data_IF_383254698955
#
_entry.id   IF_383254698955
#
_cell.length_a   1.000
_cell.length_b   1.000
_cell.length_c   1.000
_cell.angle_alpha   90.00
_cell.angle_beta   90.00
_cell.angle_gamma   90.00
#
_symmetry.space_group_name_H-M   'P 1'
#
loop_
_entity.id
_entity.type
_entity.pdbx_description
1 polymer ?
#
# COMPACT_ATOMS: atom_id res chain seq x y z
N UNK A 1 52.54 -45.29 17.29
CA UNK A 1 50.73 -45.30 18.18
C UNK A 1 50.13 -44.45 17.64
N UNK A 2 49.20 -44.26 17.04
CA UNK A 2 47.93 -43.24 16.94
C UNK A 2 47.21 -42.62 17.70
N UNK A 3 46.96 -41.45 18.16
CA UNK A 3 45.93 -40.77 18.82
C UNK A 3 45.67 -39.78 18.35
N UNK A 4 44.16 -39.88 17.54
CA UNK A 4 43.25 -39.27 17.08
C UNK A 4 43.08 -37.88 17.94
N UNK A 5 42.43 -36.70 17.78
CA UNK A 5 41.30 -36.08 16.78
C UNK A 5 40.99 -34.60 17.03
N UNK A 6 40.90 -34.43 15.25
CA UNK A 6 39.91 -32.66 14.97
C UNK A 6 38.84 -32.71 15.96
N UNK A 7 39.06 -31.62 16.29
CA UNK A 7 37.60 -31.10 16.19
C UNK A 7 37.81 -29.90 17.50
N UNK A 8 38.03 -28.62 16.78
CA UNK A 8 37.60 -27.32 17.08
C UNK A 8 37.30 -26.00 15.84
N UNK A 9 36.78 -26.51 14.77
CA UNK A 9 36.14 -26.02 13.59
C UNK A 9 34.76 -25.91 13.27
N UNK A 10 34.16 -25.86 14.67
CA UNK A 10 32.83 -25.85 14.23
C UNK A 10 31.80 -24.87 15.01
N UNK A 11 32.37 -24.33 15.87
CA UNK A 11 31.46 -23.08 16.58
C UNK A 11 31.87 -21.71 16.48
N UNK A 12 32.86 -21.54 15.27
CA UNK A 12 32.58 -20.00 14.42
C UNK A 12 31.87 -19.82 13.36
N UNK A 13 31.47 -20.77 12.82
CA UNK A 13 30.68 -20.73 11.33
C UNK A 13 29.17 -20.68 12.10
N UNK A 14 28.71 -20.99 13.20
CA UNK A 14 26.79 -20.47 13.41
C UNK A 14 27.09 -18.96 14.26
N UNK A 15 28.22 -17.90 13.96
CA UNK A 15 28.08 -16.32 14.36
C UNK A 15 28.02 -15.91 13.16
N UNK A 16 28.58 -16.35 12.04
CA UNK A 16 28.35 -15.55 10.92
C UNK A 16 27.44 -15.98 9.73
N UNK A 17 26.68 -16.92 10.29
CA UNK A 17 25.20 -16.99 9.57
C UNK A 17 23.90 -16.22 9.99
N UNK A 18 24.12 -15.36 11.29
CA UNK A 18 23.14 -15.08 12.08
C UNK A 18 23.14 -13.39 11.04
N UNK A 19 24.13 -13.07 10.35
CA UNK A 19 24.11 -11.46 9.94
C UNK A 19 23.97 -11.43 8.40
N UNK A 20 23.41 -12.64 8.09
CA UNK A 20 23.39 -12.93 6.54
C UNK A 20 21.54 -12.82 6.25
N UNK A 21 20.99 -12.80 7.56
CA UNK A 21 19.17 -12.49 7.23
C UNK A 21 19.28 -11.10 6.53
N UNK A 22 18.65 -10.89 4.94
CA UNK A 22 18.49 -9.93 5.23
C UNK A 22 17.50 -8.89 6.10
N UNK A 23 17.69 -8.14 7.03
CA UNK A 23 16.60 -7.67 7.50
C UNK A 23 15.36 -7.17 6.63
N UNK A 24 14.41 -7.57 6.52
CA UNK A 24 13.47 -7.31 5.59
C UNK A 24 12.98 -5.48 6.60
N UNK A 25 13.60 -4.85 6.26
CA UNK A 25 12.84 -4.09 6.70
C UNK A 25 11.60 -3.72 6.30
N UNK A 26 10.33 -4.30 7.07
CA UNK A 26 9.16 -4.13 6.87
C UNK A 26 9.50 -2.66 6.52
N UNK A 27 9.30 -2.63 5.39
CA UNK A 27 8.63 -0.99 4.57
C UNK A 27 7.36 -0.41 5.66
N UNK A 28 7.74 0.29 6.60
CA UNK A 28 6.85 0.86 7.18
C UNK A 28 6.87 2.28 6.90
N UNK A 29 6.53 2.54 5.43
CA UNK A 29 6.95 3.64 4.67
C UNK A 29 5.44 4.41 4.97
N UNK A 30 5.44 5.27 5.87
CA UNK A 30 3.99 6.45 5.49
C UNK A 30 4.42 7.36 4.25
N UNK A 31 3.76 7.49 3.35
CA UNK A 31 4.52 8.96 2.54
C UNK A 31 3.21 9.86 2.85
N UNK A 32 3.74 10.79 3.07
CA UNK A 32 2.96 11.67 3.08
C UNK A 32 2.65 12.14 1.73
N UNK A 33 1.77 12.03 0.84
CA UNK A 33 1.86 12.49 -0.33
C UNK A 33 1.70 14.49 -0.69
N UNK A 34 1.90 15.01 -1.56
CA UNK A 34 2.46 16.05 -1.90
C UNK A 34 0.42 17.03 -2.18
N UNK A 35 0.16 18.44 -1.79
CA UNK A 35 -1.09 18.70 -0.74
C UNK A 35 -1.67 18.60 -2.02
N UNK A 36 -1.45 18.54 -3.79
CA UNK A 36 -2.20 18.62 -3.94
C UNK A 36 -2.45 17.43 -4.94
N UNK A 37 -3.00 16.32 -4.52
CA UNK A 37 -3.35 14.97 -5.06
C UNK A 37 -4.35 14.19 -6.07
N UNK A 38 -3.82 14.23 -7.00
CA UNK A 38 -4.32 12.94 -8.10
C UNK A 38 -5.20 12.27 -8.15
N UNK A 39 -6.90 12.76 -7.49
CA UNK A 39 -8.06 12.21 -7.92
C UNK A 39 -8.98 13.04 -9.62
N UNK A 40 -8.54 13.72 -9.59
CA UNK A 40 -8.88 14.46 -10.57
C UNK A 40 -10.40 15.19 -10.04
N UNK A 41 -10.62 14.94 -9.44
CA UNK A 41 -12.20 15.05 -8.96
C UNK A 41 -11.96 16.62 -8.13
N UNK A 42 -12.95 17.77 -7.92
CA UNK A 42 -12.85 18.60 -7.26
C UNK A 42 -13.52 18.78 -6.06
N UNK A 43 -12.83 19.01 -5.17
CA UNK A 43 -13.09 19.28 -3.73
C UNK A 43 -12.67 17.51 -2.75
N UNK A 44 -12.43 16.72 -3.70
CA UNK A 44 -11.64 15.11 -3.30
C UNK A 44 -10.42 15.08 -3.48
N UNK A 45 -9.64 14.56 -2.49
CA UNK A 45 -8.08 14.51 -2.63
C UNK A 45 -7.54 13.63 -1.85
N UNK A 46 -6.75 12.75 -2.45
CA UNK A 46 -5.79 11.51 -1.54
C UNK A 46 -4.91 11.75 -1.00
N UNK A 47 -4.85 11.66 0.22
CA UNK A 47 -3.72 12.73 1.08
C UNK A 47 -2.85 11.61 1.64
N UNK A 48 -2.96 10.93 2.58
CA UNK A 48 -1.87 10.19 3.19
C UNK A 48 -2.40 8.38 2.58
N UNK A 49 -0.89 7.94 2.07
CA UNK A 49 -0.74 6.60 2.25
C UNK A 49 0.29 6.14 3.01
N UNK A 50 -0.43 4.48 3.75
CA UNK A 50 0.14 3.97 4.79
C UNK A 50 0.50 2.39 4.68
N UNK A 51 1.26 1.70 4.56
CA UNK A 51 1.10 0.44 5.26
C UNK A 51 0.46 -0.02 5.90
N UNK A 52 -0.63 -0.71 6.00
CA UNK A 52 -1.18 -0.92 7.53
C UNK A 52 -0.80 -1.93 8.23
N UNK A 53 -1.21 -2.78 9.48
CA UNK A 53 -0.52 -3.64 10.09
C UNK A 53 -0.83 -4.77 9.59
N UNK A 54 -1.26 -5.12 8.32
CA UNK A 54 -1.29 -6.23 8.08
C UNK A 54 -0.69 -6.51 6.75
N UNK A 55 0.45 -5.62 6.31
CA UNK A 55 1.49 -5.20 5.09
C UNK A 55 0.73 -5.04 4.36
N UNK A 56 -0.46 -4.40 3.90
CA UNK A 56 -1.42 -3.44 2.95
C UNK A 56 -1.34 -2.44 2.81
N UNK A 57 -1.56 -1.58 1.81
CA UNK A 57 -1.08 -0.40 1.20
C UNK A 57 -2.46 -0.12 1.68
N UNK A 58 -2.68 1.61 2.51
CA UNK A 58 -4.05 2.09 2.59
C UNK A 58 -3.98 3.28 2.35
N UNK A 59 -4.80 4.57 1.90
CA UNK A 59 -4.87 5.65 1.59
C UNK A 59 -6.35 6.16 2.32
N UNK A 60 -5.97 7.56 2.54
CA UNK A 60 -6.86 8.42 2.76
C UNK A 60 -7.20 9.55 1.70
N UNK A 61 -8.73 9.62 2.12
CA UNK A 61 -9.54 10.01 0.86
C UNK A 61 -10.35 11.41 1.72
N UNK A 62 -10.22 12.56 1.46
CA UNK A 62 -10.88 14.14 1.72
C UNK A 62 -11.60 14.13 1.24
N UNK A 63 -13.15 14.62 1.54
CA UNK A 63 -13.80 15.57 0.95
C UNK A 63 -13.93 17.02 1.42
N UNK A 64 -13.07 17.91 0.81
CA UNK A 64 -13.29 19.31 1.44
C UNK A 64 -14.75 20.06 0.90
N UNK A 65 -15.75 19.57 0.57
CA UNK A 65 -17.08 20.17 0.09
C UNK A 65 -17.30 20.04 1.50
N UNK A 66 -18.61 20.75 1.37
CA UNK A 66 -19.88 21.22 2.09
C UNK A 66 -20.78 20.00 2.05
N UNK A 67 -20.94 19.02 0.59
CA UNK A 67 -21.95 18.54 0.66
C UNK A 67 -21.05 16.99 1.07
N UNK A 68 -22.00 15.86 0.72
CA UNK A 68 -21.55 15.01 0.89
C UNK A 68 -20.93 14.24 -0.58
N UNK A 69 -20.10 13.18 -0.96
CA UNK A 69 -19.74 12.82 -1.88
C UNK A 69 -19.26 10.97 -1.94
N UNK A 70 -20.17 10.41 -3.27
CA UNK A 70 -19.51 9.46 -3.23
C UNK A 70 -18.26 8.79 -4.51
N UNK A 71 -17.71 8.06 -4.13
CA UNK A 71 -16.59 8.75 -4.84
C UNK A 71 -16.16 6.97 -5.38
N UNK A 72 -16.18 6.83 -6.92
CA UNK A 72 -15.33 5.38 -6.69
C UNK A 72 -13.65 5.76 -7.34
N UNK A 73 -13.00 4.32 -6.86
CA UNK A 73 -11.40 4.31 -6.72
C UNK A 73 -11.18 2.88 -7.37
N UNK A 74 -9.92 3.07 -8.42
CA UNK A 74 -9.69 2.35 -8.87
C UNK A 74 -8.10 2.17 -8.54
N UNK A 75 -7.55 1.02 -8.74
CA UNK A 75 -5.89 1.05 -8.42
C UNK A 75 -5.56 -0.34 -9.39
N UNK A 76 -4.40 -0.16 -10.17
CA UNK A 76 -3.76 -1.59 -10.91
C UNK A 76 -2.41 -1.12 -10.37
N UNK A 77 -1.85 -2.58 -10.69
CA UNK A 77 -0.59 -2.85 -11.27
C UNK A 77 0.00 -3.28 -12.66
N UNK A 78 0.27 -2.40 -13.55
CA UNK A 78 0.94 -2.88 -14.55
C UNK A 78 1.83 -3.28 -14.95
N UNK A 79 1.99 -4.59 -15.80
CA UNK A 79 3.35 -5.39 -15.84
C UNK A 79 3.71 -4.33 -17.34
N UNK A 80 5.05 -4.84 -17.98
CA UNK A 80 6.00 -4.09 -19.13
C UNK A 80 5.47 -3.62 -19.63
N UNK A 81 4.42 -4.68 -20.31
CA UNK A 81 3.59 -4.20 -22.22
C UNK A 81 2.09 -3.24 -21.53
N UNK A 82 2.42 -2.56 -20.16
CA UNK A 82 1.16 -1.82 -19.36
C UNK A 82 -0.03 -2.03 -19.65
N UNK A 83 -0.05 -3.70 -19.83
CA UNK A 83 -1.60 -4.33 -19.43
C UNK A 83 -1.33 -4.66 -17.81
N UNK A 84 -2.78 -4.23 -16.99
CA UNK A 84 -3.21 -4.65 -16.13
C UNK A 84 -2.78 -5.88 -15.98
N UNK A 85 -1.65 -6.48 -14.39
CA UNK A 85 -2.12 -7.64 -13.81
C UNK A 85 -2.89 -8.16 -12.79
N UNK A 86 -3.06 -6.74 -11.61
CA UNK A 86 -3.53 -7.28 -10.45
C UNK A 86 -4.56 -5.66 -10.51
N UNK A 87 -5.62 -5.94 -9.68
CA UNK A 87 -6.56 -4.59 -9.43
C UNK A 87 -7.34 -4.39 -8.47
N UNK A 88 -7.53 -3.54 -7.66
CA UNK A 88 -8.49 -3.22 -6.84
C UNK A 88 -9.02 -2.03 -6.96
N UNK A 89 -10.45 -2.14 -6.84
CA UNK A 89 -11.74 -1.37 -6.72
C UNK A 89 -12.48 -1.05 -5.93
N UNK A 90 -13.17 -0.03 -5.67
CA UNK A 90 -14.38 -0.15 -4.76
C UNK A 90 -14.62 1.39 -4.29
N UNK A 91 -15.73 1.68 -3.31
CA UNK A 91 -16.34 2.65 -3.43
C UNK A 91 -16.63 3.61 -2.27
N UNK A 92 -15.88 4.90 -1.58
CA UNK A 92 -16.51 5.32 -0.37
C UNK A 92 -17.27 6.50 -0.57
N UNK A 93 -17.94 6.49 0.74
CA UNK A 93 -18.60 7.42 1.21
C UNK A 93 -18.64 8.70 2.01
N UNK A 94 -18.33 9.99 1.57
CA UNK A 94 -17.77 10.68 2.48
C UNK A 94 -18.80 11.91 2.91
N UNK A 95 -18.91 12.14 4.17
CA UNK A 95 -19.52 13.08 4.64
C UNK A 95 -19.09 14.58 4.29
N UNK A 96 -19.65 15.53 4.38
CA UNK A 96 -19.33 17.17 4.25
C UNK A 96 -18.05 17.45 5.07
N UNK A 97 -17.15 17.91 4.83
CA UNK A 97 -15.76 18.17 4.94
C UNK A 97 -14.99 16.90 5.94
N UNK A 98 -15.09 15.81 5.65
CA UNK A 98 -14.43 14.59 6.24
C UNK A 98 -13.67 14.15 5.51
N UNK A 99 -13.04 12.67 6.39
CA UNK A 99 -11.62 11.95 5.75
C UNK A 99 -12.49 10.68 6.03
N UNK A 100 -11.95 9.79 5.04
CA UNK A 100 -12.12 8.01 5.48
C UNK A 100 -10.89 7.66 4.98
N UNK A 101 -10.74 6.25 5.71
CA UNK A 101 -9.60 5.43 4.91
C UNK A 101 -10.19 4.43 4.24
N UNK A 102 -9.59 4.08 3.42
CA UNK A 102 -9.47 3.10 2.43
C UNK A 102 -8.53 2.16 2.50
N UNK A 103 -8.76 0.55 2.48
CA UNK A 103 -7.31 -0.12 2.66
C UNK A 103 -7.34 -0.70 1.17
N UNK A 104 -6.50 -1.20 0.37
CA UNK A 104 -6.11 -1.76 -0.48
C UNK A 104 -5.85 -3.38 -0.74
N UNK A 105 -5.64 -4.11 -1.79
CA UNK A 105 -5.28 -5.39 -1.69
C UNK A 105 -4.04 -5.47 -1.76
N UNK A 106 -2.91 -4.29 -2.31
CA UNK A 106 -1.37 -4.41 -2.54
C UNK A 106 -0.51 -4.37 -1.34
N UNK A 107 0.20 -5.70 -1.55
CA UNK A 107 1.28 -5.35 -0.47
C UNK A 107 2.41 -4.28 -0.36
N UNK A 108 2.61 -3.92 1.10
CA UNK A 108 3.64 -2.97 1.18
C UNK A 108 5.32 -3.17 0.75
N UNK A 109 5.35 -4.41 -0.13
CA UNK A 109 6.94 -4.73 -0.46
C UNK A 109 6.67 -4.25 -1.69
N UNK A 110 5.84 -3.93 -2.33
CA UNK A 110 5.42 -3.32 -3.89
C UNK A 110 5.26 -1.49 -3.19
N UNK A 111 6.46 -0.75 -4.14
CA UNK A 111 6.32 0.43 -3.98
C UNK A 111 5.47 1.48 -4.34
N UNK A 112 4.64 2.08 -3.66
CA UNK A 112 2.77 2.33 -3.80
C UNK A 112 2.91 3.50 -4.86
N UNK A 113 3.71 4.21 -5.32
CA UNK A 113 4.32 4.55 -7.18
C UNK A 113 4.21 3.77 -8.01
N UNK A 114 4.21 2.76 -7.82
CA UNK A 114 4.30 1.51 -9.06
C UNK A 114 2.52 1.25 -9.36
N UNK A 115 1.97 1.91 -8.64
CA UNK A 115 0.03 1.51 -8.62
C UNK A 115 -0.53 3.03 -9.53
N UNK A 116 -0.83 2.33 -10.45
CA UNK A 116 -2.14 3.46 -11.07
C UNK A 116 -3.23 3.64 -10.26
N UNK A 117 -3.98 4.79 -10.22
CA UNK A 117 -5.28 5.06 -10.36
C UNK A 117 -6.20 5.86 -10.81
N UNK A 118 -7.52 5.44 -10.89
CA UNK A 118 -8.48 6.45 -11.55
C UNK A 118 -9.47 6.91 -10.40
N UNK A 119 -10.10 7.74 -10.09
CA UNK A 119 -11.08 8.21 -9.35
C UNK A 119 -12.35 8.50 -9.90
N UNK A 120 -13.62 8.34 -9.88
CA UNK A 120 -14.19 8.81 -10.03
C UNK A 120 -15.74 9.13 -9.58
N UNK A 121 -16.64 10.22 -9.93
CA UNK A 121 -17.94 10.05 -9.04
C UNK A 121 -19.04 8.98 -9.23
N UNK A 122 -19.23 8.30 -8.34
CA UNK A 122 -20.50 7.37 -8.03
C UNK A 122 -21.62 7.92 -7.82
N UNK A 123 -22.74 7.70 -8.88
CA UNK A 123 -24.40 8.08 -8.98
C UNK A 123 -24.64 7.88 -7.58
N UNK A 124 -24.94 8.11 -6.64
CA UNK A 124 -25.71 8.33 -5.81
C UNK A 124 -27.21 7.44 -5.77
N UNK A 125 -27.22 6.23 -6.27
CA UNK A 125 -28.61 5.84 -6.53
C UNK A 125 -28.61 4.05 -6.75
N UNK A 126 -27.44 3.68 -7.39
CA UNK A 126 -27.11 2.25 -7.31
C UNK A 126 -26.15 1.22 -6.24
N UNK A 127 -26.44 1.05 -5.17
CA UNK A 127 -26.17 -0.12 -4.67
C UNK A 127 -26.52 -1.21 -5.44
N UNK A 128 -25.57 -2.09 -5.90
CA UNK A 128 -25.90 -3.35 -6.14
C UNK A 128 -26.43 -3.76 -5.21
N UNK A 129 -27.39 -4.57 -4.96
CA UNK A 129 -28.40 -4.99 -3.97
C UNK A 129 -27.66 -6.81 -4.17
#
# INVERSE_FOLDING_TARGET
MQRTVKKHWRCQAMVLLACLLPQSDALSGSTVLAPKTNTGLQNIQLKEVQCNDQGLWSFDIVNNAFVGAHVEYFFWLEDSDADAIQSDAGQVRLAPKSRGTVELVFSCELPFTELRQHFQWAPTGFTRQ
#
